data_IF_797040893564
#
_entry.id   IF_797040893564
#
_cell.length_a   1.000
_cell.length_b   1.000
_cell.length_c   1.000
_cell.angle_alpha   90.00
_cell.angle_beta   90.00
_cell.angle_gamma   90.00
#
_symmetry.space_group_name_H-M   'P 1'
#
loop_
_entity.id
_entity.type
_entity.pdbx_description
1 polymer ?
#
# COMPACT_ATOMS: atom_id res chain seq x y z
N UNK A 1 17.71 4.19 18.48
CA UNK A 1 16.37 5.05 18.10
C UNK A 1 15.84 4.90 16.79
N UNK A 2 14.94 3.99 16.29
CA UNK A 2 14.24 3.99 15.09
C UNK A 2 13.52 5.29 14.68
N UNK A 3 13.89 5.64 13.26
CA UNK A 3 13.51 6.55 12.58
C UNK A 3 11.94 6.26 12.42
N UNK A 4 10.82 6.68 13.44
CA UNK A 4 9.45 6.45 13.06
C UNK A 4 8.97 6.89 11.57
N UNK A 5 9.30 7.80 10.96
CA UNK A 5 9.68 8.01 9.81
C UNK A 5 9.53 7.05 8.58
N UNK A 6 9.53 6.09 9.06
CA UNK A 6 10.18 4.75 7.89
C UNK A 6 9.27 3.84 8.01
N UNK A 7 8.12 3.73 8.63
CA UNK A 7 7.85 2.48 8.46
C UNK A 7 6.51 2.82 8.48
N UNK A 8 5.81 1.67 7.29
CA UNK A 8 4.28 2.07 6.56
C UNK A 8 3.44 0.51 6.47
N UNK A 9 2.51 0.86 7.42
CA UNK A 9 1.67 -0.40 7.66
C UNK A 9 0.80 -0.87 7.04
N UNK A 10 1.02 -2.12 5.65
CA UNK A 10 -0.02 -2.23 4.56
C UNK A 10 -0.27 -3.40 5.00
N UNK A 11 -1.74 -3.17 4.53
CA UNK A 11 -3.26 -4.09 4.66
C UNK A 11 -3.36 -4.37 3.16
N UNK A 12 -3.11 -6.03 3.01
CA UNK A 12 -3.64 -6.78 1.85
C UNK A 12 -4.82 -6.59 2.26
N UNK A 13 -5.71 -6.58 0.94
CA UNK A 13 -7.21 -7.06 1.06
C UNK A 13 -7.63 -7.51 -0.41
N UNK A 14 -8.71 -8.29 -0.24
CA UNK A 14 -9.00 -8.90 -1.78
C UNK A 14 -9.43 -8.04 -2.76
N UNK A 15 -9.60 -6.76 -3.11
CA UNK A 15 -10.31 -5.50 -3.51
C UNK A 15 -9.02 -4.61 -4.04
N UNK A 16 -7.85 -4.70 -3.34
CA UNK A 16 -6.85 -3.69 -3.10
C UNK A 16 -5.90 -3.67 -2.04
N UNK A 17 -5.50 -2.54 -1.49
CA UNK A 17 -4.57 -2.45 -0.39
C UNK A 17 -4.63 -1.14 0.08
N UNK A 18 -4.66 -1.29 1.84
CA UNK A 18 -4.50 0.31 2.32
C UNK A 18 -3.26 0.63 3.04
N UNK A 19 -2.86 1.39 3.11
CA UNK A 19 -1.47 2.17 3.84
C UNK A 19 -1.95 3.05 5.01
N UNK A 20 -1.37 2.85 6.17
CA UNK A 20 -1.26 3.42 6.83
C UNK A 20 0.51 3.91 7.72
N UNK A 21 0.38 5.26 7.37
CA UNK A 21 1.10 5.70 8.69
C UNK A 21 1.29 5.01 10.48
N UNK A 22 2.46 5.43 10.96
CA UNK A 22 2.37 5.96 12.39
C UNK A 22 1.63 6.67 13.11
N UNK A 23 1.31 8.01 12.42
CA UNK A 23 0.65 9.24 13.11
C UNK A 23 -0.71 9.04 12.91
N UNK A 24 -0.86 7.72 12.33
CA UNK A 24 -2.29 7.49 11.84
C UNK A 24 -3.68 7.58 10.73
N UNK A 25 -2.55 8.30 9.80
CA UNK A 25 -3.18 8.68 8.43
C UNK A 25 -3.16 7.17 7.62
N UNK A 26 -4.29 7.66 6.95
CA UNK A 26 -4.32 6.06 6.02
C UNK A 26 -4.99 6.54 4.97
N UNK A 27 -4.49 5.67 3.64
CA UNK A 27 -5.29 5.60 2.61
C UNK A 27 -5.23 4.56 1.66
N UNK A 28 -6.50 3.97 1.11
CA UNK A 28 -6.68 3.05 0.45
C UNK A 28 -6.39 2.89 -1.13
N UNK A 29 -6.19 1.85 -1.69
CA UNK A 29 -6.00 1.82 -3.21
C UNK A 29 -6.40 0.83 -3.92
N UNK A 30 -7.43 1.32 -5.35
CA UNK A 30 -8.00 -0.31 -5.54
C UNK A 30 -7.66 -0.71 -7.05
N UNK A 31 -7.47 -1.50 -7.28
CA UNK A 31 -7.31 -2.33 -9.38
C UNK A 31 -7.73 -1.21 -9.97
N UNK A 32 -8.79 -0.51 -10.15
CA UNK A 32 -8.89 0.71 -10.67
C UNK A 32 -8.53 2.03 -10.32
N UNK A 33 -7.27 1.90 -9.83
CA UNK A 33 -6.83 3.15 -9.68
C UNK A 33 -7.27 4.69 -8.61
N UNK A 34 -8.11 4.01 -8.58
CA UNK A 34 -8.88 4.84 -7.11
C UNK A 34 -7.94 4.93 -6.19
N UNK A 35 -7.80 6.21 -5.33
CA UNK A 35 -7.34 6.20 -4.15
C UNK A 35 -8.14 7.19 -3.03
N UNK A 36 -8.00 6.27 -2.20
CA UNK A 36 -9.20 7.27 -1.18
C UNK A 36 -8.20 7.18 0.41
N UNK A 37 -8.48 8.81 1.05
CA UNK A 37 -7.60 8.89 1.89
C UNK A 37 -8.96 8.68 3.07
N UNK A 38 -8.47 8.06 4.20
CA UNK A 38 -9.65 7.70 5.45
C UNK A 38 -9.55 8.45 6.49
N UNK A 39 -8.19 8.66 6.79
CA UNK A 39 -7.68 9.81 7.89
C UNK A 39 -6.37 10.13 7.89
N UNK A 40 -6.28 11.36 8.25
CA UNK A 40 -4.91 12.36 7.69
C UNK A 40 -5.60 13.53 6.94
N UNK A 41 -4.44 14.82 7.42
CA UNK A 41 -4.50 16.24 6.89
C UNK A 41 -3.33 16.30 5.99
N UNK A 42 -2.34 15.49 5.41
CA UNK A 42 -1.13 15.71 4.79
C UNK A 42 -1.48 14.53 3.67
N UNK A 43 -2.51 14.97 2.59
CA UNK A 43 -2.49 14.63 1.09
C UNK A 43 -0.95 13.84 0.85
N UNK A 44 0.06 14.06 0.95
CA UNK A 44 1.45 14.12 0.48
C UNK A 44 1.90 13.07 0.78
N UNK A 45 1.59 12.54 2.37
CA UNK A 45 2.19 11.65 2.85
C UNK A 45 1.96 10.45 2.35
N UNK A 46 1.22 10.14 1.62
CA UNK A 46 0.90 9.02 0.28
C UNK A 46 1.43 9.05 -1.33
N UNK A 47 2.03 7.99 -1.74
CA UNK A 47 1.63 7.97 -3.16
C UNK A 47 0.77 8.23 -4.03
N UNK A 48 0.74 8.54 -4.69
CA UNK A 48 -0.38 9.11 -5.56
C UNK A 48 -0.37 7.53 -6.53
N UNK A 49 0.50 6.74 -6.84
CA UNK A 49 0.31 5.68 -7.06
C UNK A 49 1.24 4.47 -6.41
N UNK A 50 0.24 3.06 -6.24
CA UNK A 50 1.51 2.00 -5.62
C UNK A 50 1.39 0.68 -6.89
N UNK A 51 2.42 0.19 -7.00
CA UNK A 51 2.72 -1.32 -7.86
C UNK A 51 2.92 -1.88 -6.76
N UNK A 52 2.58 -3.41 -6.65
CA UNK A 52 2.71 -4.45 -6.12
C UNK A 52 3.01 -5.66 -6.57
N UNK A 53 4.39 -6.02 -6.55
CA UNK A 53 4.76 -6.65 -7.45
C UNK A 53 4.85 -8.37 -6.63
N UNK A 54 3.89 -9.41 -6.74
CA UNK A 54 4.41 -10.32 -5.86
C UNK A 54 5.06 -11.54 -7.02
N UNK A 55 5.85 -11.61 -6.05
CA UNK A 55 6.61 -12.58 -6.61
C UNK A 55 6.54 -14.26 -6.44
N UNK A 56 5.33 -14.51 -5.91
CA UNK A 56 4.84 -15.43 -5.11
C UNK A 56 3.97 -16.64 -6.69
N UNK A 57 3.81 -15.50 -7.46
CA UNK A 57 3.04 -15.36 -8.92
C UNK A 57 3.96 -16.65 -9.82
N UNK A 58 4.93 -16.08 -9.20
CA UNK A 58 6.62 -16.28 -10.53
C UNK A 58 6.80 -17.86 -10.92
N UNK A 59 6.28 -18.57 -9.63
CA UNK A 59 6.51 -20.11 -9.91
C UNK A 59 5.61 -21.30 -11.25
N UNK A 60 5.02 -20.69 -11.41
CA UNK A 60 3.97 -21.03 -12.37
C UNK A 60 4.49 -21.25 -13.61
N UNK A 61 5.53 -20.31 -14.33
CA UNK A 61 6.34 -20.83 -15.43
C UNK A 61 7.35 -21.85 -16.01
N UNK A 62 8.15 -22.33 -14.92
CA UNK A 62 9.20 -23.26 -15.18
C UNK A 62 8.26 -25.32 -15.56
N UNK A 63 7.30 -25.57 -16.00
CA UNK A 63 7.56 -26.64 -16.20
C UNK A 63 6.68 -26.51 -17.98
N UNK A 64 7.60 -26.41 -18.72
CA UNK A 64 7.77 -26.99 -19.98
C UNK A 64 9.15 -27.34 -20.74
#
# INVERSE_FOLDING_TARGET
MMNLSETLIIFLKDDGISLQTLDGQSAGYWPNGNLRIFAGQNRQAFPARIVLHDERSDISSNEK
#
